data_IF_471182473518
#
_entry.id   IF_471182473518
#
_cell.length_a   1.000
_cell.length_b   1.000
_cell.length_c   1.000
_cell.angle_alpha   90.00
_cell.angle_beta   90.00
_cell.angle_gamma   90.00
#
_symmetry.space_group_name_H-M   'P 1'
#
loop_
_entity.id
_entity.type
_entity.pdbx_description
1 polymer ?
#
# COMPACT_ATOMS: atom_id res chain seq x y z
N UNK A 1 -45.25 -23.45 8.68
CA UNK A 1 -44.79 -23.07 9.55
C UNK A 1 -43.36 -22.67 9.13
N UNK A 2 -42.78 -23.77 8.94
CA UNK A 2 -41.21 -24.12 8.96
C UNK A 2 -40.64 -23.20 7.71
N UNK A 3 -41.27 -22.94 6.74
CA UNK A 3 -40.64 -22.01 5.38
C UNK A 3 -40.40 -21.00 5.60
N UNK A 4 -41.55 -20.14 6.92
CA UNK A 4 -41.08 -18.70 7.30
C UNK A 4 -39.73 -18.70 8.08
N UNK A 5 -39.78 -19.73 8.88
CA UNK A 5 -38.27 -19.61 10.07
C UNK A 5 -37.30 -19.58 8.85
N UNK A 6 -37.24 -20.60 8.53
CA UNK A 6 -36.17 -20.93 7.21
C UNK A 6 -35.91 -19.31 6.07
N UNK A 7 -36.98 -18.86 5.87
CA UNK A 7 -36.38 -17.60 5.26
C UNK A 7 -36.36 -16.52 6.23
N UNK A 8 -36.51 -16.49 7.26
CA UNK A 8 -35.74 -15.37 8.56
C UNK A 8 -34.52 -15.60 8.61
N UNK A 9 -33.93 -16.94 8.57
CA UNK A 9 -32.51 -17.37 9.32
C UNK A 9 -31.83 -17.28 8.12
N UNK A 10 -32.14 -17.28 6.87
CA UNK A 10 -31.30 -16.67 5.81
C UNK A 10 -31.30 -15.77 5.40
N UNK A 11 -32.22 -14.52 5.83
CA UNK A 11 -31.94 -13.28 5.97
C UNK A 11 -31.19 -12.58 6.88
N UNK A 12 -31.52 -13.19 8.01
CA UNK A 12 -30.06 -13.17 9.27
C UNK A 12 -28.90 -13.30 8.66
N UNK A 13 -28.46 -14.86 8.00
CA UNK A 13 -27.11 -14.98 7.80
C UNK A 13 -26.96 -14.10 6.75
N UNK A 14 -27.67 -13.01 5.67
CA UNK A 14 -27.13 -12.81 4.83
C UNK A 14 -26.69 -11.25 5.41
N UNK A 15 -26.88 -11.14 6.52
CA UNK A 15 -26.65 -9.60 7.13
C UNK A 15 -24.58 -9.24 7.87
N UNK A 16 -24.37 -10.44 8.27
CA UNK A 16 -23.31 -10.86 9.02
C UNK A 16 -22.33 -10.45 7.92
N UNK A 17 -22.54 -10.33 6.64
CA UNK A 17 -21.11 -10.56 5.86
C UNK A 17 -20.67 -8.63 5.44
N UNK A 18 -21.63 -8.00 5.87
CA UNK A 18 -21.17 -6.59 5.58
C UNK A 18 -20.22 -5.91 6.12
N UNK A 19 -19.10 -6.30 6.93
CA UNK A 19 -18.30 -5.38 7.98
C UNK A 19 -17.08 -5.29 7.76
N UNK A 20 -16.69 -5.95 6.54
CA UNK A 20 -15.09 -5.51 5.84
C UNK A 20 -15.10 -4.78 4.62
N UNK A 21 -15.09 -3.77 4.68
CA UNK A 21 -14.91 -2.60 3.66
C UNK A 21 -13.53 -1.92 4.05
N UNK A 22 -12.71 -2.24 4.88
CA UNK A 22 -11.38 -2.08 4.68
C UNK A 22 -10.64 -3.04 4.69
N UNK A 23 -10.22 -3.18 3.45
CA UNK A 23 -8.85 -4.51 2.92
C UNK A 23 -8.03 -3.66 2.60
N UNK A 24 -6.94 -3.10 3.42
CA UNK A 24 -5.73 -2.85 3.44
C UNK A 24 -5.14 -1.88 2.33
N UNK A 25 -5.19 -0.72 2.75
CA UNK A 25 -4.44 0.45 1.97
C UNK A 25 -3.98 1.26 2.94
N UNK A 26 -2.41 0.95 3.12
CA UNK A 26 -1.57 1.22 3.64
C UNK A 26 -1.05 2.47 2.69
N UNK A 27 -0.72 3.91 3.43
CA UNK A 27 -0.86 4.82 2.62
C UNK A 27 0.32 5.54 3.29
N UNK A 28 1.22 7.10 2.89
CA UNK A 28 2.33 7.55 3.99
C UNK A 28 1.25 9.25 3.35
N UNK A 29 1.46 9.97 3.98
CA UNK A 29 1.43 11.57 3.65
C UNK A 29 1.74 12.24 4.92
N UNK A 30 2.75 13.05 4.54
CA UNK A 30 3.86 14.40 5.67
C UNK A 30 4.31 13.17 6.41
N UNK A 31 4.22 13.63 8.14
CA UNK A 31 4.34 12.95 9.15
C UNK A 31 3.42 11.58 9.66
N UNK A 32 2.67 11.12 8.93
CA UNK A 32 1.79 10.19 8.93
C UNK A 32 1.23 8.78 8.06
N UNK A 33 1.78 7.74 9.21
CA UNK A 33 1.20 6.09 8.23
C UNK A 33 0.10 6.17 8.55
N UNK A 34 -1.27 5.46 6.95
CA UNK A 34 -1.95 5.48 7.25
C UNK A 34 -2.68 3.82 6.89
N UNK A 35 -3.47 3.39 8.01
CA UNK A 35 -3.70 1.95 7.75
C UNK A 35 -4.97 1.35 7.80
N UNK A 36 -6.06 0.57 6.98
CA UNK A 36 -6.92 -0.16 7.45
C UNK A 36 -8.15 1.01 8.11
N UNK A 37 -7.69 2.27 7.76
CA UNK A 37 -8.80 3.53 8.21
C UNK A 37 -8.55 4.30 9.35
N UNK A 38 -7.14 3.32 10.24
CA UNK A 38 -6.61 4.42 11.60
C UNK A 38 -5.62 5.19 10.48
N UNK A 39 -4.78 6.04 11.53
CA UNK A 39 -3.59 6.74 11.48
C UNK A 39 -2.64 6.85 12.49
N UNK A 40 -1.42 6.62 12.10
CA UNK A 40 -0.51 7.07 13.42
C UNK A 40 0.60 8.01 13.02
N UNK A 41 1.21 8.44 13.96
CA UNK A 41 2.66 9.46 13.65
C UNK A 41 3.82 8.78 13.22
N UNK A 42 4.50 9.04 12.18
CA UNK A 42 5.54 8.55 11.81
C UNK A 42 6.45 8.62 12.75
N UNK A 43 7.78 7.73 13.58
CA UNK A 43 8.81 7.85 14.11
C UNK A 43 10.05 8.81 13.01
N UNK A 44 10.90 9.73 14.27
CA UNK A 44 12.04 10.47 12.99
C UNK A 44 12.82 9.39 12.00
N UNK A 45 13.13 8.35 12.37
CA UNK A 45 13.66 7.18 11.84
C UNK A 45 12.73 7.27 10.42
N UNK A 46 11.59 6.78 10.62
CA UNK A 46 10.63 6.22 9.52
C UNK A 46 10.65 7.97 8.57
N UNK A 47 10.70 9.00 8.96
CA UNK A 47 10.77 9.98 8.50
C UNK A 47 11.94 10.57 7.37
N UNK A 48 13.02 10.05 8.07
CA UNK A 48 14.36 10.12 7.32
C UNK A 48 14.71 9.42 6.71
N UNK A 49 14.11 7.96 6.67
CA UNK A 49 13.83 7.10 5.86
C UNK A 49 13.34 7.28 4.43
N UNK A 50 11.98 7.57 4.83
CA UNK A 50 11.15 8.11 3.47
C UNK A 50 11.27 9.56 2.63
N UNK A 51 12.47 10.34 3.19
CA UNK A 51 13.43 11.15 2.83
C UNK A 51 14.73 10.91 1.97
N UNK A 52 15.03 9.88 2.21
CA UNK A 52 16.19 8.97 1.49
C UNK A 52 15.21 8.39 0.26
N UNK A 53 13.81 7.67 0.66
CA UNK A 53 13.45 7.41 -0.51
C UNK A 53 13.05 8.29 -1.59
N UNK A 54 12.84 9.31 -1.19
CA UNK A 54 12.50 10.55 -1.88
C UNK A 54 13.77 10.27 -2.82
N UNK A 55 15.27 11.09 -1.89
CA UNK A 55 16.26 10.73 -2.94
C UNK A 55 16.69 10.10 -3.96
N UNK A 56 16.19 8.67 -3.44
CA UNK A 56 16.31 7.11 -4.59
C UNK A 56 15.79 7.47 -6.10
N UNK A 57 14.47 8.11 -5.55
CA UNK A 57 13.59 7.93 -6.75
C UNK A 57 13.81 9.25 -7.46
N UNK A 58 14.66 10.40 -6.91
CA UNK A 58 14.58 11.64 -7.96
C UNK A 58 16.19 11.38 -8.90
N UNK A 59 16.97 10.44 -8.01
CA UNK A 59 18.43 9.75 -8.63
C UNK A 59 17.31 8.63 -10.36
N UNK A 60 17.36 7.48 -9.03
CA UNK A 60 16.41 6.47 -10.63
C UNK A 60 15.97 7.25 -11.59
N UNK A 61 14.47 8.44 -11.06
CA UNK A 61 14.46 9.03 -12.80
C UNK A 61 15.55 9.75 -13.48
N UNK A 62 16.76 10.32 -13.16
CA UNK A 62 17.76 10.53 -14.05
C UNK A 62 18.41 9.52 -14.67
N UNK A 63 18.41 8.39 -13.90
CA UNK A 63 18.82 7.16 -14.73
C UNK A 63 17.83 6.21 -15.78
N UNK A 64 16.74 6.52 -15.62
CA UNK A 64 15.48 6.01 -16.28
C UNK A 64 15.76 7.20 -17.43
N UNK A 65 15.56 8.43 -17.68
CA UNK A 65 15.65 8.98 -18.59
C UNK A 65 17.02 8.59 -19.06
N UNK A 66 18.06 8.35 -18.65
CA UNK A 66 19.08 8.37 -19.57
C UNK A 66 18.91 6.88 -20.12
N UNK A 67 18.74 5.80 -19.43
CA UNK A 67 18.36 4.50 -20.37
C UNK A 67 17.61 5.01 -21.17
N UNK A 68 16.18 5.64 -21.23
CA UNK A 68 15.55 5.98 -22.39
C UNK A 68 16.20 6.42 -23.95
N UNK A 69 16.89 7.70 -23.86
CA UNK A 69 18.08 8.38 -24.58
C UNK A 69 18.84 7.00 -24.97
N UNK A 70 19.37 6.33 -24.61
CA UNK A 70 20.01 5.58 -25.03
C UNK A 70 19.32 4.00 -25.36
N UNK A 71 18.07 4.02 -25.51
CA UNK A 71 17.30 2.99 -26.02
C UNK A 71 17.58 1.67 -25.46
N UNK A 72 17.89 1.24 -23.77
CA UNK A 72 18.05 0.38 -22.59
C UNK A 72 19.12 0.17 -23.42
N UNK A 73 20.39 0.98 -24.07
CA UNK A 73 21.84 -0.23 -24.16
C UNK A 73 22.22 -0.79 -23.32
N UNK A 74 22.23 0.35 -22.19
CA UNK A 74 23.07 0.20 -20.91
C UNK A 74 21.88 -0.71 -20.29
N UNK A 75 21.50 -1.17 -20.02
CA UNK A 75 20.04 -1.68 -18.95
C UNK A 75 18.94 -0.61 -18.60
N UNK A 76 18.32 -1.11 -17.98
CA UNK A 76 17.32 -0.68 -17.37
C UNK A 76 17.58 -0.26 -15.68
N UNK A 77 17.80 0.55 -15.08
CA UNK A 77 17.53 0.57 -13.51
C UNK A 77 16.37 0.20 -13.20
N UNK A 78 16.48 -0.35 -12.00
CA UNK A 78 15.69 -0.89 -10.83
C UNK A 78 15.18 -0.04 -10.09
N UNK A 79 14.00 0.08 -9.95
CA UNK A 79 13.38 1.06 -9.44
C UNK A 79 13.74 1.52 -7.39
N UNK A 80 13.79 2.20 -6.37
CA UNK A 80 13.91 2.14 -5.15
C UNK A 80 12.42 1.32 -4.55
N UNK A 81 12.90 0.62 -3.27
CA UNK A 81 11.56 -0.28 -3.19
C UNK A 81 11.31 1.04 -1.83
N UNK A 82 9.86 1.21 -2.13
CA UNK A 82 9.15 1.84 -0.96
C UNK A 82 9.40 1.23 0.46
N UNK A 83 9.81 2.08 1.54
CA UNK A 83 9.60 1.65 2.55
C UNK A 83 8.42 1.35 3.14
N UNK A 84 8.08 0.30 4.00
CA UNK A 84 6.97 -0.31 4.50
C UNK A 84 6.62 -0.06 6.02
N UNK A 85 6.15 0.71 6.63
CA UNK A 85 5.54 1.06 7.98
C UNK A 85 4.05 0.22 8.57
N UNK A 86 3.42 -0.38 7.49
CA UNK A 86 2.05 -0.86 8.06
C UNK A 86 2.36 -2.83 8.50
N UNK A 87 1.22 -3.07 9.48
CA UNK A 87 1.15 -4.27 10.34
C UNK A 87 2.08 -5.62 9.19
N UNK A 88 1.05 -5.09 7.90
CA UNK A 88 0.87 -6.05 6.88
C UNK A 88 1.64 -5.73 5.92
N UNK A 89 3.09 -5.62 5.45
CA UNK A 89 3.88 -5.22 4.29
C UNK A 89 3.94 -6.80 3.64
N UNK A 90 2.93 -6.99 2.92
CA UNK A 90 3.06 -7.85 1.91
C UNK A 90 3.77 -6.84 0.66
N UNK A 91 4.94 -7.77 0.74
CA UNK A 91 5.96 -6.69 -0.23
C UNK A 91 5.40 -6.55 -1.63
N UNK A 92 5.14 -5.46 -1.93
CA UNK A 92 4.77 -5.03 -3.29
C UNK A 92 6.52 -4.85 -4.20
N UNK A 93 6.40 -6.40 -4.33
CA UNK A 93 7.27 -7.28 -5.34
C UNK A 93 6.35 -7.22 -6.88
N UNK A 94 6.82 -5.80 -7.35
CA UNK A 94 7.11 -6.23 -9.02
C UNK A 94 8.26 -5.61 -9.51
#
# INVERSE_FOLDING_TARGET
MISRVLLLLLVVATVAHTLSVFNNNCWYVLDRVYENGNSRPMTPEEIDRLKDYGVQIAEYSVSLTQSIFNLGRDGWPMPPTLPCYCENCTEQQN
#
